data_IF_639942332330
#
_entry.id   IF_639942332330
#
_cell.length_a   1.000
_cell.length_b   1.000
_cell.length_c   1.000
_cell.angle_alpha   90.00
_cell.angle_beta   90.00
_cell.angle_gamma   90.00
#
_symmetry.space_group_name_H-M   'P 1'
#
loop_
_entity.id
_entity.type
_entity.pdbx_description
1 polymer ?
#
# COMPACT_ATOMS: atom_id res chain seq x y z
N UNK A 1 -15.62 12.27 14.54
CA UNK A 1 -15.57 10.55 13.82
C UNK A 1 -14.81 10.28 12.42
N UNK A 2 -13.49 9.79 12.85
CA UNK A 2 -12.60 9.56 11.69
C UNK A 2 -13.26 8.40 10.41
N UNK A 3 -12.57 8.70 9.30
CA UNK A 3 -13.05 7.69 8.50
C UNK A 3 -12.06 6.52 7.87
N UNK A 4 -11.48 6.76 8.98
CA UNK A 4 -10.26 5.37 9.03
C UNK A 4 -10.25 5.04 10.31
N UNK A 5 -10.21 3.10 10.59
CA UNK A 5 -10.02 2.92 11.69
C UNK A 5 -8.32 2.77 11.79
N UNK A 6 -8.03 3.60 13.00
CA UNK A 6 -6.37 3.19 13.35
C UNK A 6 -6.76 2.28 14.37
N UNK A 7 -5.48 1.31 14.32
CA UNK A 7 -4.83 0.23 14.87
C UNK A 7 -4.90 0.57 16.18
N UNK A 8 -5.08 0.37 17.14
CA UNK A 8 -5.45 0.72 18.62
C UNK A 8 -4.62 -0.40 19.84
N UNK A 9 -4.33 -0.20 20.15
CA UNK A 9 -3.55 -1.48 21.00
C UNK A 9 -3.61 -0.95 22.21
N UNK A 10 -3.99 -1.66 23.10
CA UNK A 10 -3.91 -1.26 24.51
C UNK A 10 -3.17 -2.56 25.46
N UNK A 11 -2.82 -2.33 26.45
CA UNK A 11 -1.73 -3.41 27.46
C UNK A 11 -1.60 -3.08 28.93
N UNK A 12 -1.62 -4.06 29.43
CA UNK A 12 -1.20 -3.82 30.94
C UNK A 12 0.19 -4.29 31.23
N UNK A 13 1.54 -3.63 31.29
CA UNK A 13 2.50 -3.94 31.50
C UNK A 13 2.71 -4.02 32.84
N UNK A 14 3.20 -5.19 32.87
CA UNK A 14 3.98 -5.50 34.46
C UNK A 14 5.90 -5.46 34.63
N UNK A 15 5.94 -4.33 35.00
CA UNK A 15 7.42 -4.16 35.25
C UNK A 15 8.05 -4.19 36.44
N UNK A 16 8.77 -5.40 36.48
CA UNK A 16 9.98 -5.91 37.81
C UNK A 16 11.26 -5.47 37.70
N UNK A 17 11.61 -4.93 38.53
CA UNK A 17 13.13 -4.23 38.47
C UNK A 17 14.22 -4.31 39.87
N UNK A 18 15.38 -4.75 40.01
CA UNK A 18 15.99 -5.40 40.95
C UNK A 18 17.05 -4.21 40.56
N UNK A 19 17.81 -3.83 41.75
CA UNK A 19 18.98 -2.59 41.67
C UNK A 19 19.83 -3.15 42.84
N UNK A 20 20.84 -2.91 42.28
CA UNK A 20 21.78 -3.61 43.98
C UNK A 20 22.66 -2.36 44.07
N UNK A 21 22.15 -1.56 45.52
CA UNK A 21 22.47 -0.08 45.95
C UNK A 21 23.83 0.20 45.84
N UNK A 22 24.51 -1.00 46.46
CA UNK A 22 26.16 -0.88 46.94
C UNK A 22 26.63 -0.23 45.83
N UNK A 23 26.41 -0.59 44.51
CA UNK A 23 26.75 0.58 43.23
C UNK A 23 27.10 2.28 43.36
N UNK A 24 25.42 2.62 44.22
CA UNK A 24 26.00 4.17 44.23
C UNK A 24 26.64 4.52 45.22
N UNK A 25 27.32 3.44 46.11
CA UNK A 25 28.60 4.07 46.86
C UNK A 25 29.98 4.60 45.85
N UNK A 26 29.86 4.03 44.72
CA UNK A 26 30.52 4.63 44.37
C UNK A 26 30.47 5.78 43.26
N UNK A 27 29.87 6.27 43.53
CA UNK A 27 29.07 7.94 42.80
C UNK A 27 29.19 8.82 44.11
N UNK A 28 29.35 8.49 45.06
CA UNK A 28 29.81 9.55 46.55
C UNK A 28 31.25 9.88 45.99
N UNK A 29 30.99 10.68 45.45
CA UNK A 29 32.40 11.18 45.51
C UNK A 29 32.68 12.88 45.96
N UNK A 30 33.77 13.29 46.69
CA UNK A 30 34.11 14.21 47.65
C UNK A 30 33.33 15.53 46.88
N UNK A 31 33.07 15.96 45.68
CA UNK A 31 33.21 17.10 44.59
C UNK A 31 31.16 16.44 44.37
N UNK A 32 30.56 15.71 44.72
CA UNK A 32 29.08 14.95 44.59
C UNK A 32 27.97 15.41 45.51
N UNK A 33 27.19 15.94 45.59
CA UNK A 33 26.11 15.82 46.66
C UNK A 33 25.02 15.66 45.68
N UNK A 34 24.52 14.08 46.37
CA UNK A 34 23.34 13.63 45.84
C UNK A 34 22.17 13.81 46.13
N UNK A 35 21.12 14.75 45.08
CA UNK A 35 19.77 15.05 45.57
C UNK A 35 18.79 13.37 46.16
N UNK A 36 17.54 14.25 46.38
CA UNK A 36 16.85 12.84 46.65
C UNK A 36 16.25 11.85 45.37
N UNK A 37 16.03 10.61 45.85
CA UNK A 37 16.25 9.54 45.21
C UNK A 37 14.97 9.46 44.49
N UNK A 38 14.49 9.62 42.55
CA UNK A 38 13.47 9.50 42.03
C UNK A 38 13.20 8.34 41.31
N UNK A 39 12.87 7.37 41.04
CA UNK A 39 12.08 6.34 40.43
C UNK A 39 11.16 7.26 39.20
N UNK A 40 11.92 7.34 37.85
CA UNK A 40 11.28 7.94 36.85
C UNK A 40 11.06 7.16 35.56
N UNK A 41 9.77 6.95 35.13
CA UNK A 41 9.43 6.35 33.63
C UNK A 41 9.13 7.44 33.03
N UNK A 42 10.14 7.35 31.75
CA UNK A 42 9.14 7.75 30.72
C UNK A 42 8.48 7.72 29.31
N UNK A 43 7.44 7.67 28.44
CA UNK A 43 7.02 7.79 27.86
C UNK A 43 7.18 8.59 26.42
N UNK A 44 6.41 7.50 25.29
CA UNK A 44 6.51 8.55 24.09
C UNK A 44 5.48 9.87 24.26
N UNK A 45 4.11 9.37 24.49
CA UNK A 45 3.46 10.24 25.01
C UNK A 45 2.77 10.36 26.27
N UNK A 46 2.55 10.74 27.03
CA UNK A 46 1.65 11.05 28.61
C UNK A 46 0.49 10.90 28.47
N UNK A 47 -0.29 11.26 27.06
CA UNK A 47 -2.16 10.37 26.96
C UNK A 47 -1.94 9.20 26.51
N UNK A 48 -1.20 8.18 26.56
CA UNK A 48 -1.35 6.97 26.51
C UNK A 48 -1.23 6.31 27.64
N UNK A 49 -0.56 7.10 29.00
CA UNK A 49 -0.85 6.29 30.22
C UNK A 49 -2.13 6.62 30.87
N UNK A 50 -3.05 5.53 30.63
CA UNK A 50 -4.13 5.21 31.18
C UNK A 50 -4.14 4.92 32.95
N UNK A 51 -3.58 4.32 33.69
CA UNK A 51 -3.83 3.90 34.99
C UNK A 51 -2.44 3.46 35.74
N UNK A 52 -1.59 3.72 36.80
CA UNK A 52 -0.45 3.04 37.06
C UNK A 52 -0.82 2.50 38.81
N UNK A 53 -0.88 1.10 38.38
CA UNK A 53 -1.45 0.23 39.67
C UNK A 53 -0.14 0.09 40.78
N UNK A 54 -0.47 0.52 41.76
CA UNK A 54 0.64 -0.32 43.40
C UNK A 54 1.99 -0.23 42.96
N UNK A 55 2.74 1.30 42.69
CA UNK A 55 4.28 1.02 42.67
C UNK A 55 4.79 0.92 43.63
N UNK A 56 5.06 0.07 43.77
CA UNK A 56 5.92 -0.50 45.02
C UNK A 56 7.38 -0.46 45.06
N UNK A 57 8.08 -0.18 45.86
CA UNK A 57 9.52 -0.31 46.38
C UNK A 57 9.99 -1.18 47.47
N UNK A 58 10.51 -2.07 47.57
CA UNK A 58 11.01 -3.11 48.50
C UNK A 58 9.30 -2.91 49.87
N UNK A 59 8.27 -3.26 49.15
CA UNK A 59 6.86 -3.64 49.40
C UNK A 59 6.25 -1.99 49.91
N UNK A 60 6.81 -0.62 50.04
CA UNK A 60 6.40 0.18 50.27
C UNK A 60 5.32 0.99 49.26
N UNK A 61 4.35 1.28 49.08
CA UNK A 61 3.90 1.95 48.16
C UNK A 61 4.08 3.56 47.89
N UNK A 62 4.50 3.96 46.59
CA UNK A 62 5.14 5.11 46.56
C UNK A 62 4.01 6.21 45.48
N UNK A 63 3.84 7.58 45.77
CA UNK A 63 3.34 8.39 45.12
C UNK A 63 4.00 8.43 43.64
N UNK A 64 3.01 8.85 42.91
CA UNK A 64 3.12 8.99 41.20
C UNK A 64 2.95 10.67 41.43
N UNK A 65 3.44 10.74 40.67
CA UNK A 65 3.84 12.50 40.39
C UNK A 65 3.84 12.61 38.57
N UNK A 66 2.88 13.44 38.06
CA UNK A 66 3.10 13.90 36.86
C UNK A 66 4.67 14.80 35.92
N UNK A 67 5.04 14.06 35.03
CA UNK A 67 6.49 14.85 34.56
C UNK A 67 7.58 13.86 34.96
N UNK A 68 8.85 14.11 34.62
CA UNK A 68 9.98 13.41 34.83
C UNK A 68 10.36 13.96 36.12
N UNK A 69 9.91 14.86 36.63
CA UNK A 69 10.75 15.49 38.12
C UNK A 69 12.48 15.43 37.76
N UNK A 70 13.13 15.56 36.50
CA UNK A 70 14.50 15.19 36.57
C UNK A 70 14.68 17.04 35.42
N UNK A 71 15.58 17.27 35.11
CA UNK A 71 16.37 18.34 34.46
C UNK A 71 16.22 17.82 32.76
N UNK A 72 15.55 18.15 32.17
CA UNK A 72 14.78 17.80 30.37
C UNK A 72 13.63 17.66 30.13
N UNK A 73 13.72 17.75 28.69
CA UNK A 73 12.02 17.89 28.39
C UNK A 73 12.19 16.40 28.24
N UNK A 74 11.17 16.10 28.27
CA UNK A 74 9.83 14.92 28.09
C UNK A 74 8.78 14.98 28.99
N UNK A 75 7.80 13.24 28.58
CA UNK A 75 6.70 12.85 28.75
C UNK A 75 7.14 11.49 29.93
N UNK A 76 6.08 11.41 30.58
CA UNK A 76 6.41 10.59 31.45
C UNK A 76 5.52 10.30 33.22
N UNK A 77 6.22 9.60 34.00
CA UNK A 77 6.20 10.61 35.28
C UNK A 77 7.04 9.87 36.05
N UNK A 78 7.06 10.73 37.87
CA UNK A 78 7.89 10.45 38.79
C UNK A 78 7.83 10.12 39.94
N UNK A 79 8.14 8.98 40.48
CA UNK A 79 7.65 8.57 41.88
C UNK A 79 9.22 8.60 43.35
N UNK A 80 8.85 9.91 43.80
CA UNK A 80 9.61 10.54 44.87
C UNK A 80 9.87 9.09 45.60
N UNK A 81 10.94 8.42 45.86
CA UNK A 81 11.19 7.66 47.23
C UNK A 81 12.20 8.10 48.38
N UNK A 82 12.09 7.62 49.17
CA UNK A 82 12.65 7.61 50.57
C UNK A 82 13.89 7.70 50.68
N UNK A 83 15.21 8.17 51.33
CA UNK A 83 16.02 7.89 51.34
C UNK A 83 17.10 6.33 51.49
N UNK A 84 17.17 6.17 50.68
CA UNK A 84 18.13 4.66 50.30
C UNK A 84 19.00 4.34 51.45
N UNK A 85 17.99 3.65 52.56
CA UNK A 85 18.80 3.01 53.75
C UNK A 85 19.90 2.44 53.12
N UNK A 86 21.34 2.08 53.96
CA UNK A 86 22.52 1.46 53.47
C UNK A 86 22.42 -0.05 54.27
N UNK A 87 21.17 -0.68 53.89
CA UNK A 87 21.08 -1.87 54.49
C UNK A 87 21.51 -3.30 53.86
N UNK A 88 22.23 -3.06 52.44
CA UNK A 88 22.77 -3.66 51.72
C UNK A 88 21.66 -4.43 51.30
N UNK A 89 20.42 -4.47 51.04
CA UNK A 89 19.37 -5.22 50.59
C UNK A 89 18.98 -4.98 48.65
N UNK A 90 19.06 -5.41 48.25
CA UNK A 90 18.61 -4.89 46.82
C UNK A 90 17.21 -4.21 46.83
N UNK A 91 17.27 -3.20 45.81
CA UNK A 91 16.01 -2.14 46.14
C UNK A 91 14.80 -3.25 44.63
N UNK A 92 13.84 -3.97 45.41
CA UNK A 92 13.00 -4.64 44.51
C UNK A 92 11.80 -3.30 44.12
N UNK A 93 11.83 -3.47 43.06
CA UNK A 93 10.81 -1.76 42.11
C UNK A 93 9.82 -3.61 41.35
N UNK A 94 7.89 -3.03 41.74
CA UNK A 94 7.18 -4.08 41.33
C UNK A 94 5.77 -3.09 41.10
N UNK A 95 5.80 -2.89 39.50
CA UNK A 95 4.04 -1.79 39.25
C UNK A 95 3.99 -2.44 38.16
N UNK A 96 2.50 -1.78 37.92
CA UNK A 96 1.98 -1.88 36.72
C UNK A 96 1.35 -0.84 35.73
N UNK A 97 1.32 -0.57 34.75
CA UNK A 97 1.08 0.27 33.99
C UNK A 97 0.21 -0.06 33.33
N UNK A 98 -1.16 0.38 32.77
CA UNK A 98 -2.20 0.70 31.54
C UNK A 98 -1.43 1.85 30.57
N UNK A 99 -1.02 0.91 29.70
CA UNK A 99 -1.05 1.97 28.07
C UNK A 99 -1.75 1.63 27.20
N UNK A 100 -2.00 2.62 26.44
CA UNK A 100 -2.64 2.77 25.41
C UNK A 100 -1.74 3.49 24.00
N UNK A 101 -1.93 2.92 23.03
CA UNK A 101 -1.21 3.81 21.84
C UNK A 101 -1.84 3.34 20.42
N UNK A 102 -1.21 3.71 19.47
CA UNK A 102 -0.80 3.66 18.01
C UNK A 102 -0.27 3.43 17.35
N UNK A 103 0.02 2.20 16.27
CA UNK A 103 1.45 1.78 16.28
C UNK A 103 1.97 0.83 16.39
N UNK A 104 3.60 1.30 16.80
CA UNK A 104 4.52 0.67 16.95
C UNK A 104 4.67 0.54 18.95
N UNK A 105 4.68 -0.32 19.36
CA UNK A 105 5.21 -0.49 20.94
C UNK A 105 6.36 -0.78 21.49
N UNK A 106 7.46 0.17 21.58
CA UNK A 106 9.01 0.12 21.93
C UNK A 106 9.27 -0.01 23.63
N UNK A 107 10.15 -0.89 23.96
CA UNK A 107 10.30 -1.07 25.20
C UNK A 107 12.31 -0.57 25.23
N UNK A 108 12.35 0.45 26.36
CA UNK A 108 14.02 0.43 26.32
C UNK A 108 14.33 -0.35 27.51
N UNK A 109 15.49 -1.66 26.95
CA UNK A 109 16.17 -2.21 27.88
C UNK A 109 17.33 -1.36 28.72
N UNK A 110 16.82 -1.18 29.62
CA UNK A 110 17.48 -0.35 30.89
C UNK A 110 18.69 -0.70 31.30
N UNK A 111 18.26 -1.88 31.71
CA UNK A 111 19.11 -3.09 32.90
C UNK A 111 19.85 -3.70 32.28
N UNK A 112 21.20 -4.49 32.99
CA UNK A 112 22.21 -5.01 32.65
C UNK A 112 21.32 -6.38 31.82
N UNK A 113 20.90 -6.74 32.66
CA UNK A 113 19.81 -8.00 31.88
C UNK A 113 18.75 -7.35 32.13
N UNK A 114 17.35 -7.73 30.23
CA UNK A 114 16.20 -7.29 30.68
C UNK A 114 15.45 -8.20 29.30
N UNK A 115 14.64 -8.43 30.07
CA UNK A 115 13.69 -9.25 29.45
C UNK A 115 12.27 -8.95 29.45
N UNK A 116 11.56 -9.33 28.23
CA UNK A 116 10.25 -9.19 27.92
C UNK A 116 9.61 -10.11 26.95
N UNK A 117 8.21 -10.42 28.03
CA UNK A 117 6.99 -11.14 27.26
C UNK A 117 6.55 -10.73 26.80
N UNK A 118 5.74 -10.44 25.34
CA UNK A 118 4.80 -9.78 24.96
C UNK A 118 3.95 -10.98 24.86
N UNK A 119 2.00 -10.81 24.51
CA UNK A 119 1.62 -11.55 23.83
C UNK A 119 0.43 -10.70 23.55
N UNK A 120 -0.10 -10.73 22.63
CA UNK A 120 -0.55 -10.02 21.55
C UNK A 120 -2.03 -10.93 21.03
N UNK A 121 -3.20 -10.36 20.87
CA UNK A 121 -4.15 -11.27 20.12
C UNK A 121 -4.25 -10.48 18.55
N UNK A 122 -2.82 -9.39 18.54
CA UNK A 122 -2.90 -9.23 16.66
C UNK A 122 -2.64 -10.25 15.76
N UNK A 123 -2.99 -11.09 15.13
CA UNK A 123 -2.12 -12.03 14.36
C UNK A 123 -0.71 -11.79 13.11
N UNK A 124 -0.54 -10.70 12.51
CA UNK A 124 0.02 -9.80 11.75
C UNK A 124 1.15 -9.00 12.73
N UNK A 125 2.54 -9.27 13.41
CA UNK A 125 3.31 -8.90 14.00
C UNK A 125 4.23 -8.14 13.66
N UNK A 126 4.97 -6.89 13.32
CA UNK A 126 6.14 -6.41 13.07
C UNK A 126 7.19 -6.10 13.82
N UNK A 127 7.79 -7.35 13.90
CA UNK A 127 9.27 -7.39 14.69
C UNK A 127 9.90 -6.71 14.06
N UNK A 128 10.66 -5.35 14.41
CA UNK A 128 11.08 -4.28 13.93
C UNK A 128 11.99 -4.02 14.81
N UNK A 129 13.46 -3.07 14.56
CA UNK A 129 14.09 -2.50 15.67
C UNK A 129 15.41 -2.96 15.99
N UNK A 130 16.22 -2.57 17.10
CA UNK A 130 17.62 -3.19 17.41
C UNK A 130 17.80 -4.65 17.56
N UNK A 131 16.23 -5.10 17.92
CA UNK A 131 16.39 -6.51 18.86
C UNK A 131 14.92 -7.48 18.47
N UNK A 132 15.65 -8.41 17.71
CA UNK A 132 14.63 -9.79 17.25
C UNK A 132 14.47 -10.41 18.50
N UNK A 133 12.91 -10.73 18.58
CA UNK A 133 12.46 -11.32 20.00
C UNK A 133 13.68 -12.81 19.37
N UNK A 134 13.88 -13.59 20.90
CA UNK A 134 14.84 -14.83 20.52
C UNK A 134 13.94 -15.77 20.12
N UNK A 135 12.66 -15.74 20.84
CA UNK A 135 11.24 -16.53 20.73
C UNK A 135 10.40 -15.98 20.22
N UNK A 136 9.07 -16.60 19.31
CA UNK A 136 8.21 -16.30 18.47
C UNK A 136 7.71 -17.15 18.15
N UNK A 137 6.23 -16.94 18.50
CA UNK A 137 5.29 -17.82 18.08
C UNK A 137 3.98 -16.98 17.18
N UNK A 138 3.55 -17.49 16.22
CA UNK A 138 2.62 -16.64 15.37
C UNK A 138 1.37 -17.23 14.90
N UNK A 139 0.39 -16.93 15.47
CA UNK A 139 -0.85 -17.65 14.86
C UNK A 139 -2.02 -16.91 14.44
N UNK A 140 -2.93 -17.15 13.92
CA UNK A 140 -4.23 -16.62 13.47
C UNK A 140 -5.00 -16.24 14.82
N UNK A 141 -4.69 -16.13 15.57
CA UNK A 141 -5.37 -15.97 16.72
C UNK A 141 -4.54 -14.82 17.99
N UNK A 142 -3.45 -14.60 17.49
CA UNK A 142 -2.32 -13.48 17.68
C UNK A 142 -1.01 -14.45 17.78
N UNK A 143 -0.15 -13.61 18.82
CA UNK A 143 0.97 -13.80 18.90
C UNK A 143 1.78 -13.79 20.09
N UNK A 144 2.88 -14.33 20.64
CA UNK A 144 3.62 -14.54 21.46
C UNK A 144 4.93 -14.23 21.36
N UNK A 145 6.10 -13.25 21.81
CA UNK A 145 7.41 -12.65 21.14
C UNK A 145 7.82 -12.35 22.83
N UNK A 146 8.94 -13.09 22.86
CA UNK A 146 10.62 -13.31 23.94
C UNK A 146 11.42 -12.58 23.35
N UNK A 147 11.69 -11.31 24.16
CA UNK A 147 12.90 -10.89 23.58
C UNK A 147 14.16 -10.74 25.26
N UNK A 148 15.43 -10.73 24.93
CA UNK A 148 16.26 -10.83 26.02
C UNK A 148 17.30 -10.23 25.50
N UNK A 149 18.04 -9.19 26.24
CA UNK A 149 19.30 -8.51 25.94
C UNK A 149 20.08 -8.60 27.45
N UNK A 150 21.40 -8.31 27.21
CA UNK A 150 22.21 -8.11 28.00
C UNK A 150 23.02 -6.68 28.10
N UNK A 151 24.26 -6.54 28.89
CA UNK A 151 24.84 -5.77 28.87
C UNK A 151 25.91 -5.72 27.43
N UNK A 152 26.18 -6.70 27.40
CA UNK A 152 27.14 -6.69 26.17
C UNK A 152 26.39 -6.11 25.04
N UNK A 153 24.83 -6.68 24.63
CA UNK A 153 24.10 -5.95 23.47
C UNK A 153 23.39 -4.53 23.45
N UNK A 154 22.88 -4.14 25.15
CA UNK A 154 22.69 -2.86 25.16
C UNK A 154 23.64 -1.89 25.27
N UNK A 155 24.61 -2.08 26.11
CA UNK A 155 25.81 -1.20 25.82
C UNK A 155 25.13 0.00 26.61
N UNK A 156 24.22 0.28 27.21
CA UNK A 156 23.66 0.86 27.91
C UNK A 156 24.31 2.24 28.98
N UNK A 157 25.30 2.01 29.00
CA UNK A 157 26.41 2.81 29.91
C UNK A 157 26.94 3.46 28.94
N UNK A 158 26.86 3.46 27.45
CA UNK A 158 27.32 4.71 26.71
C UNK A 158 26.57 5.27 26.14
N UNK A 159 25.46 5.58 26.29
CA UNK A 159 24.47 6.39 26.13
C UNK A 159 24.10 7.27 27.73
N UNK A 160 24.47 7.07 28.48
CA UNK A 160 24.36 8.07 29.85
C UNK A 160 25.91 8.58 30.14
N UNK A 161 27.04 8.68 29.55
CA UNK A 161 28.35 9.16 29.77
C UNK A 161 28.31 10.65 29.85
N UNK A 162 27.49 11.46 28.90
CA UNK A 162 27.92 12.97 28.52
C UNK A 162 26.48 13.50 29.16
N UNK A 163 26.42 15.12 29.12
CA UNK A 163 25.41 15.08 29.52
C UNK A 163 24.46 16.00 28.40
N UNK A 164 24.32 15.00 27.34
CA UNK A 164 24.01 15.00 26.10
C UNK A 164 22.17 14.34 26.13
N UNK A 165 21.22 15.22 25.86
CA UNK A 165 19.88 14.78 25.65
C UNK A 165 20.16 14.12 24.59
N UNK A 166 19.95 13.08 24.95
CA UNK A 166 19.60 11.37 23.85
C UNK A 166 18.40 11.49 23.17
N UNK A 167 17.65 11.72 22.10
CA UNK A 167 16.50 11.69 21.88
C UNK A 167 16.29 9.96 21.92
N UNK A 168 15.18 10.27 22.18
CA UNK A 168 14.34 8.71 22.69
C UNK A 168 14.86 7.62 20.82
N UNK A 169 14.19 7.90 20.21
CA UNK A 169 14.31 7.25 18.92
C UNK A 169 15.91 6.73 18.85
N UNK A 170 16.89 7.28 19.50
CA UNK A 170 18.49 6.86 19.59
C UNK A 170 18.66 5.22 20.21
N UNK A 171 17.43 5.21 21.07
CA UNK A 171 17.72 3.68 22.00
C UNK A 171 17.69 2.73 21.48
N UNK A 172 18.65 1.68 21.41
CA UNK A 172 17.94 0.17 20.89
C UNK A 172 16.88 -0.21 21.99
N UNK A 173 15.70 -0.68 21.44
CA UNK A 173 14.62 -0.95 21.80
C UNK A 173 13.65 -2.32 21.73
N UNK A 174 13.35 -3.34 22.83
CA UNK A 174 12.06 -3.78 21.56
C UNK A 174 10.90 -3.30 21.10
N UNK A 175 11.30 -3.73 20.24
CA UNK A 175 9.50 -3.23 19.47
C UNK A 175 8.88 -4.25 18.72
N UNK A 176 7.14 -4.03 18.93
CA UNK A 176 6.72 -4.50 17.97
C UNK A 176 5.28 -3.51 17.07
N UNK A 177 5.62 -3.77 16.17
CA UNK A 177 4.34 -3.48 15.24
C UNK A 177 3.04 -3.67 15.17
N UNK A 178 1.79 -2.45 15.24
CA UNK A 178 0.43 -3.29 15.55
C UNK A 178 0.00 -2.64 13.88
N UNK A 179 0.70 -1.80 12.99
CA UNK A 179 0.41 -1.14 11.78
C UNK A 179 0.92 -2.33 10.78
N UNK A 180 -0.42 -2.74 10.38
CA UNK A 180 0.23 -3.28 9.01
C UNK A 180 0.41 -1.93 7.85
N UNK A 181 1.06 -1.37 7.58
CA UNK A 181 1.43 -0.23 6.75
C UNK A 181 1.57 -1.39 5.66
N UNK A 182 1.88 -2.59 5.41
CA UNK A 182 2.26 -3.32 4.30
C UNK A 182 0.83 -3.13 3.36
N UNK A 183 -0.56 -3.76 3.87
CA UNK A 183 -1.48 -4.16 3.07
C UNK A 183 -1.99 -3.29 2.22
N UNK A 184 -2.83 -2.41 3.08
CA UNK A 184 -3.34 -1.19 2.18
C UNK A 184 -2.88 -0.26 1.06
N UNK A 185 -1.43 -0.11 1.45
CA UNK A 185 -0.47 0.42 0.09
C UNK A 185 -0.57 -0.12 -0.39
N UNK A 186 0.28 -1.23 -0.41
CA UNK A 186 0.74 -2.30 -1.37
C UNK A 186 -0.69 -2.88 -1.97
N UNK A 187 -1.86 -3.35 -1.58
CA UNK A 187 -3.04 -3.87 -2.05
C UNK A 187 -3.75 -2.57 -3.10
N UNK A 188 -2.70 -1.33 -2.78
CA UNK A 188 -3.75 -0.37 -3.90
C UNK A 188 -3.05 -0.01 -4.81
N UNK A 189 -1.55 -0.28 -4.42
CA UNK A 189 -0.30 -0.46 -5.75
C UNK A 189 -0.45 -1.72 -6.73
N UNK A 190 -0.58 -2.64 -6.08
CA UNK A 190 -1.27 -3.91 -6.63
C UNK A 190 -2.54 -3.79 -7.49
N UNK A 191 -3.25 -3.66 -6.96
CA UNK A 191 -4.86 -2.72 -7.84
C UNK A 191 -4.97 -2.17 -8.73
N UNK A 192 -3.67 -0.98 -8.43
CA UNK A 192 -3.68 0.17 -9.54
C UNK A 192 -2.77 -0.89 -10.99
N UNK A 193 -2.00 -1.58 -10.80
CA UNK A 193 -1.41 -2.09 -11.91
C UNK A 193 -1.86 -3.19 -12.53
N UNK A 194 -3.18 -3.84 -12.13
CA UNK A 194 -4.08 -4.26 -12.26
C UNK A 194 -4.83 -4.33 -12.81
N UNK A 195 -5.89 -2.87 -12.77
CA UNK A 195 -6.85 -1.99 -13.30
C UNK A 195 -5.94 -1.48 -15.10
N UNK A 196 -4.53 -1.27 -14.84
CA UNK A 196 -4.34 -0.69 -16.20
C UNK A 196 -4.14 -1.90 -17.14
N UNK A 197 -4.12 -3.20 -17.05
CA UNK A 197 -4.32 -4.35 -17.40
C UNK A 197 -5.64 -4.58 -17.98
N UNK A 198 -6.76 -4.30 -17.04
CA UNK A 198 -8.15 -4.91 -17.16
C UNK A 198 -8.66 -3.61 -18.43
N UNK A 199 -8.39 -2.52 -18.41
CA UNK A 199 -8.49 -1.32 -19.41
C UNK A 199 -7.75 -1.74 -20.90
N UNK A 200 -6.64 -2.09 -20.64
CA UNK A 200 -5.81 -2.35 -22.00
C UNK A 200 -6.56 -3.80 -23.03
N UNK A 201 -7.13 -5.07 -22.18
CA UNK A 201 -7.81 -6.10 -22.77
C UNK A 201 -8.97 -5.54 -23.12
N UNK A 202 -9.74 -4.86 -22.55
CA UNK A 202 -11.32 -4.63 -22.88
C UNK A 202 -11.18 -3.53 -24.20
N UNK A 203 -10.40 -2.41 -24.02
CA UNK A 203 -9.87 -1.64 -25.47
C UNK A 203 -9.72 -2.76 -26.42
N UNK A 204 -8.49 -3.68 -26.39
CA UNK A 204 -8.72 -4.44 -27.48
C UNK A 204 -9.30 -5.61 -28.02
N UNK A 205 -10.69 -5.68 -27.20
CA UNK A 205 -11.84 -6.77 -27.40
C UNK A 205 -12.51 -5.60 -28.19
N UNK A 206 -12.79 -4.67 -28.21
CA UNK A 206 -13.68 -3.39 -28.93
C UNK A 206 -12.67 -3.04 -30.69
N UNK A 207 -11.54 -3.59 -30.78
CA UNK A 207 -11.31 -3.33 -31.68
C UNK A 207 -11.07 -4.66 -32.56
N UNK A 208 -11.39 -5.80 -31.52
CA UNK A 208 -11.55 -7.23 -32.54
C UNK A 208 -12.73 -7.11 -32.97
N UNK A 209 -14.03 -6.69 -32.82
CA UNK A 209 -15.47 -6.75 -33.24
C UNK A 209 -15.81 -5.80 -34.16
N UNK A 210 -14.92 -4.75 -34.33
CA UNK A 210 -15.13 -3.77 -35.61
C UNK A 210 -14.14 -3.94 -36.43
N UNK A 211 -14.62 -4.32 -37.70
CA UNK A 211 -13.49 -3.62 -38.94
C UNK A 211 -13.97 -1.81 -38.96
N UNK A 212 -13.19 -0.86 -38.83
CA UNK A 212 -13.15 0.38 -38.98
C UNK A 212 -13.50 0.84 -40.43
N UNK A 213 -15.25 1.08 -40.61
CA UNK A 213 -16.43 1.80 -41.15
C UNK A 213 -15.93 3.33 -41.29
N UNK A 214 -15.17 4.20 -41.90
CA UNK A 214 -14.73 5.72 -41.75
C UNK A 214 -16.10 6.63 -41.20
N UNK A 215 -17.72 5.73 -41.55
CA UNK A 215 -18.54 7.28 -42.00
C UNK A 215 -19.50 6.58 -40.74
N UNK A 216 -19.91 5.78 -39.43
CA UNK A 216 -20.29 5.70 -38.97
C UNK A 216 -20.05 6.49 -37.26
N UNK A 217 -21.26 6.84 -37.02
CA UNK A 217 -21.50 7.40 -35.75
C UNK A 217 -21.43 6.81 -34.19
N UNK A 218 -20.18 5.43 -34.87
CA UNK A 218 -19.99 4.99 -33.47
C UNK A 218 -18.85 4.96 -33.01
N UNK A 219 -17.56 6.03 -33.26
CA UNK A 219 -16.23 6.13 -33.04
C UNK A 219 -16.99 6.88 -31.83
N UNK A 220 -17.92 7.71 -31.48
CA UNK A 220 -18.43 8.11 -29.93
C UNK A 220 -18.85 6.81 -28.62
N UNK A 221 -19.30 6.15 -29.30
CA UNK A 221 -19.27 4.78 -28.57
C UNK A 221 -18.03 4.00 -28.50
N UNK A 222 -17.15 4.12 -28.55
CA UNK A 222 -16.72 2.89 -28.38
C UNK A 222 -15.61 4.51 -26.87
N UNK A 223 -15.42 5.07 -27.15
CA UNK A 223 -15.18 6.01 -26.17
C UNK A 223 -15.96 6.38 -24.62
N UNK A 224 -17.23 5.83 -25.20
CA UNK A 224 -18.44 5.86 -24.24
C UNK A 224 -17.89 4.66 -23.33
N UNK A 225 -17.78 3.42 -24.04
CA UNK A 225 -17.83 2.40 -23.16
C UNK A 225 -16.40 2.44 -22.44
N UNK A 226 -15.41 2.64 -23.20
CA UNK A 226 -14.23 2.98 -22.85
C UNK A 226 -14.57 3.61 -20.89
N UNK A 227 -15.08 4.89 -20.99
CA UNK A 227 -15.37 5.72 -19.92
C UNK A 227 -16.17 4.99 -18.81
N UNK A 228 -17.22 4.31 -19.29
CA UNK A 228 -17.67 3.30 -18.29
C UNK A 228 -17.47 2.49 -17.73
N UNK A 229 -16.45 2.07 -18.30
CA UNK A 229 -15.25 0.86 -17.56
C UNK A 229 -14.40 1.21 -16.66
N UNK A 230 -14.06 2.47 -16.72
CA UNK A 230 -13.08 2.84 -16.22
C UNK A 230 -13.44 3.53 -14.46
N UNK A 231 -15.51 3.85 -15.05
CA UNK A 231 -15.92 4.77 -13.74
C UNK A 231 -16.23 3.33 -13.00
N UNK A 232 -16.44 1.79 -13.74
CA UNK A 232 -16.76 0.86 -12.81
C UNK A 232 -15.61 0.12 -12.41
N UNK A 233 -14.31 0.42 -12.42
CA UNK A 233 -13.44 -0.08 -11.84
C UNK A 233 -13.22 0.91 -10.52
N UNK A 234 -12.92 2.28 -10.99
CA UNK A 234 -13.36 3.06 -9.32
C UNK A 234 -14.09 2.99 -8.71
N UNK A 235 -15.16 2.28 -9.29
CA UNK A 235 -17.03 2.26 -7.82
C UNK A 235 -16.63 1.10 -7.56
N UNK A 236 -16.17 -0.30 -7.85
CA UNK A 236 -15.76 -1.00 -7.09
C UNK A 236 -14.67 -1.08 -5.63
N UNK A 237 -13.63 -0.31 -6.49
CA UNK A 237 -12.45 0.16 -5.58
C UNK A 237 -13.00 0.96 -4.50
N UNK A 238 -14.01 2.05 -4.48
CA UNK A 238 -14.52 2.89 -3.35
C UNK A 238 -15.04 2.13 -2.10
N UNK A 239 -16.09 1.06 -2.95
CA UNK A 239 -16.90 0.02 -2.10
C UNK A 239 -16.15 -0.55 -1.11
N UNK A 240 -14.73 -1.03 -1.27
CA UNK A 240 -13.77 -2.04 -1.07
C UNK A 240 -13.49 -0.96 0.52
N UNK A 241 -13.06 -0.08 0.85
CA UNK A 241 -13.12 1.12 1.60
C UNK A 241 -13.74 0.73 2.73
N UNK A 242 -15.16 0.59 2.53
CA UNK A 242 -16.12 0.74 3.54
C UNK A 242 -16.82 -0.12 4.83
N UNK A 243 -16.32 -1.72 4.45
CA UNK A 243 -17.28 -2.34 5.34
C UNK A 243 -16.29 -3.86 5.42
N UNK A 244 -15.38 -4.07 6.81
CA UNK A 244 -15.04 -5.97 6.61
C UNK A 244 -15.73 -6.86 6.16
N UNK A 245 -16.97 -7.00 5.47
CA UNK A 245 -17.72 -8.27 5.32
C UNK A 245 -17.98 -7.59 3.71
N UNK A 246 -18.03 -9.14 2.63
CA UNK A 246 -17.68 -9.46 1.77
C UNK A 246 -18.93 -8.99 0.14
N UNK A 247 -20.10 -8.45 0.84
CA UNK A 247 -21.52 -8.71 0.08
C UNK A 247 -21.07 -7.03 -0.86
N UNK A 248 -20.57 -6.22 -0.37
CA UNK A 248 -20.99 -4.56 -1.02
C UNK A 248 -19.53 -4.87 -2.50
N UNK A 249 -18.66 -5.21 -2.60
CA UNK A 249 -17.97 -5.85 -3.54
C UNK A 249 -18.44 -7.11 -4.79
N UNK A 250 -19.20 -7.42 -4.05
CA UNK A 250 -20.20 -8.47 -5.04
C UNK A 250 -21.16 -7.87 -6.10
N UNK A 251 -21.90 -6.51 -5.02
CA UNK A 251 -22.75 -6.02 -5.56
C UNK A 251 -22.30 -4.83 -6.69
N UNK A 252 -20.88 -4.52 -6.14
CA UNK A 252 -20.74 -3.37 -7.14
C UNK A 252 -20.47 -3.85 -8.53
N UNK A 253 -19.73 -5.02 -8.68
CA UNK A 253 -19.06 -6.37 -9.76
C UNK A 253 -20.42 -6.36 -10.65
N UNK A 254 -21.68 -6.84 -9.82
CA UNK A 254 -22.64 -6.85 -10.68
C UNK A 254 -23.33 -5.98 -11.27
N UNK A 255 -23.51 -5.15 -10.63
CA UNK A 255 -24.18 -3.95 -11.37
C UNK A 255 -23.52 -2.65 -12.43
N UNK A 256 -22.13 -3.11 -12.15
CA UNK A 256 -21.42 -2.75 -13.52
C UNK A 256 -21.24 -3.49 -14.25
N UNK A 257 -21.30 -5.08 -14.65
CA UNK A 257 -21.00 -5.79 -15.25
C UNK A 257 -23.03 -5.84 -16.07
N UNK A 258 -23.69 -5.57 -15.72
CA UNK A 258 -24.89 -5.22 -16.16
C UNK A 258 -25.17 -4.04 -16.99
N UNK A 259 -24.44 -3.07 -16.72
CA UNK A 259 -24.59 -1.66 -17.24
C UNK A 259 -23.35 -1.71 -18.28
N UNK A 260 -22.62 -2.63 -18.84
CA UNK A 260 -21.86 -2.77 -19.68
C UNK A 260 -22.17 -3.70 -20.45
N UNK A 261 -23.04 -4.79 -19.90
CA UNK A 261 -23.60 -5.52 -21.10
C UNK A 261 -24.88 -5.12 -21.91
N UNK A 262 -25.44 -4.14 -20.93
CA UNK A 262 -26.53 -3.65 -21.30
C UNK A 262 -26.15 -2.40 -22.74
N UNK A 263 -25.01 -1.50 -22.59
CA UNK A 263 -24.55 -1.18 -23.28
C UNK A 263 -23.71 -1.72 -24.48
N UNK A 264 -22.77 -3.13 -24.42
CA UNK A 264 -22.88 -3.65 -25.54
C UNK A 264 -23.66 -4.10 -26.48
N UNK A 265 -24.80 -4.82 -25.73
CA UNK A 265 -26.15 -5.27 -26.18
C UNK A 265 -26.66 -4.50 -27.76
N UNK A 266 -26.53 -2.92 -27.31
CA UNK A 266 -26.71 -2.38 -28.10
C UNK A 266 -25.93 -1.65 -29.10
N UNK A 267 -24.25 -1.96 -28.70
CA UNK A 267 -23.27 -2.03 -29.93
C UNK A 267 -23.03 -3.11 -30.62
N UNK A 268 -23.57 -4.12 -30.39
CA UNK A 268 -22.56 -5.40 -30.75
C UNK A 268 -24.14 -6.04 -31.85
N UNK A 269 -24.79 -5.32 -31.79
CA UNK A 269 -26.35 -6.15 -32.44
C UNK A 269 -26.48 -7.83 -32.32
N UNK A 270 -26.16 -8.27 -31.22
CA UNK A 270 -26.38 -9.63 -30.58
C UNK A 270 -26.12 -10.03 -29.22
N UNK A 271 -26.94 -10.76 -28.94
CA UNK A 271 -27.01 -11.31 -27.39
C UNK A 271 -26.48 -12.00 -26.73
N UNK A 272 -25.82 -13.01 -27.65
CA UNK A 272 -24.55 -13.77 -27.44
C UNK A 272 -23.54 -13.52 -27.69
N UNK A 273 -22.90 -12.48 -27.98
CA UNK A 273 -21.70 -11.87 -27.82
C UNK A 273 -21.69 -10.77 -26.78
N UNK A 274 -22.91 -10.16 -26.65
CA UNK A 274 -22.93 -9.05 -24.74
C UNK A 274 -22.86 -9.94 -23.96
N UNK A 275 -23.26 -11.48 -23.74
CA UNK A 275 -23.37 -12.06 -22.56
C UNK A 275 -21.78 -13.22 -22.96
N UNK A 276 -21.49 -12.82 -23.53
CA UNK A 276 -19.81 -13.78 -23.88
C UNK A 276 -18.77 -12.66 -23.46
N UNK A 277 -18.58 -11.56 -23.72
CA UNK A 277 -18.13 -10.41 -23.21
C UNK A 277 -18.22 -9.69 -21.28
N UNK A 278 -19.73 -9.66 -21.18
CA UNK A 278 -19.94 -9.38 -19.49
C UNK A 278 -18.99 -10.83 -19.00
N UNK A 279 -19.53 -12.48 -19.04
CA UNK A 279 -18.75 -13.47 -18.79
C UNK A 279 -17.53 -13.30 -18.41
N UNK A 280 -16.80 -12.71 -19.63
CA UNK A 280 -15.24 -12.36 -19.36
C UNK A 280 -14.59 -11.76 -18.44
N UNK A 281 -15.38 -10.20 -18.73
CA UNK A 281 -15.32 -9.19 -17.08
C UNK A 281 -15.57 -10.05 -16.05
N UNK A 282 -16.74 -10.48 -15.93
CA UNK A 282 -16.83 -11.07 -14.38
C UNK A 282 -15.75 -12.03 -14.18
N UNK A 283 -14.98 -12.95 -14.60
CA UNK A 283 -14.17 -13.69 -14.74
C UNK A 283 -12.77 -13.06 -14.40
N UNK A 284 -12.71 -11.98 -14.73
CA UNK A 284 -11.61 -11.30 -14.99
C UNK A 284 -11.26 -10.27 -13.12
N UNK A 285 -13.22 -10.25 -13.22
CA UNK A 285 -13.11 -9.39 -11.78
C UNK A 285 -12.99 -10.37 -10.62
N UNK A 286 -13.48 -11.76 -10.95
CA UNK A 286 -13.38 -12.70 -10.13
C UNK A 286 -11.74 -13.12 -9.79
N UNK A 287 -10.99 -13.10 -10.62
CA UNK A 287 -9.44 -13.48 -10.32
C UNK A 287 -8.69 -12.46 -10.13
N UNK A 288 -9.50 -10.84 -10.28
CA UNK A 288 -8.87 -9.71 -9.15
C UNK A 288 -8.99 -10.07 -7.87
N UNK A 289 -10.16 -10.45 -7.64
CA UNK A 289 -10.83 -11.01 -6.19
C UNK A 289 -9.82 -11.91 -5.50
N UNK A 290 -9.30 -12.98 -5.94
CA UNK A 290 -8.69 -13.94 -5.49
C UNK A 290 -7.56 -13.19 -5.50
N UNK A 291 -6.66 -12.68 -6.85
CA UNK A 291 -5.37 -11.54 -6.23
C UNK A 291 -5.04 -10.75 -5.24
N UNK A 292 -6.32 -10.39 -5.03
CA UNK A 292 -6.44 -9.47 -3.68
C UNK A 292 -6.43 -10.02 -2.35
N UNK A 293 -7.12 -11.19 -2.25
CA UNK A 293 -7.15 -11.52 -1.09
C UNK A 293 -5.61 -12.81 -0.80
N UNK A 294 -5.00 -13.26 -2.04
CA UNK A 294 -3.90 -13.95 -1.75
C UNK A 294 -2.58 -13.32 -1.20
N UNK A 295 -2.44 -13.15 0.32
CA UNK A 295 -0.98 -12.37 1.05
C UNK A 295 0.00 -13.37 0.42
N UNK A 296 -0.30 -14.46 0.45
CA UNK A 296 1.56 -15.38 0.78
C UNK A 296 1.34 -15.45 -1.20
N UNK A 297 0.82 -15.68 -2.10
CA UNK A 297 0.86 -15.90 -3.54
C UNK A 297 0.21 -15.43 -4.83
N UNK A 298 0.82 -14.14 -4.40
CA UNK A 298 -0.07 -12.99 -5.18
C UNK A 298 1.05 -12.45 -6.70
N UNK A 299 1.93 -13.15 -6.33
CA UNK A 299 3.19 -12.99 -7.62
C UNK A 299 3.29 -14.28 -8.13
N UNK A 300 2.42 -15.49 -7.80
CA UNK A 300 2.51 -16.58 -8.85
C UNK A 300 1.24 -16.54 -9.32
N UNK A 301 0.08 -16.16 -8.83
CA UNK A 301 -0.59 -15.68 -9.25
C UNK A 301 -1.03 -14.77 -10.77
N UNK A 302 -0.36 -14.04 -9.78
CA UNK A 302 -0.40 -12.71 -11.17
C UNK A 302 0.25 -13.42 -12.18
N UNK A 303 1.64 -13.97 -12.37
CA UNK A 303 2.18 -14.29 -13.51
C UNK A 303 1.34 -15.65 -14.15
N UNK A 304 0.76 -16.03 -13.43
CA UNK A 304 -0.33 -17.26 -14.10
C UNK A 304 -1.43 -16.83 -15.08
N UNK A 305 -2.03 -15.12 -14.39
CA UNK A 305 -3.18 -14.49 -14.86
C UNK A 305 -2.24 -14.19 -16.21
N UNK A 306 -1.08 -13.01 -16.10
CA UNK A 306 -0.61 -12.27 -17.27
C UNK A 306 -0.13 -13.65 -18.36
N UNK A 307 0.44 -15.03 -18.66
CA UNK A 307 0.18 -15.92 -19.20
C UNK A 307 -0.65 -16.23 -19.94
N UNK A 308 -1.61 -16.37 -19.24
CA UNK A 308 -2.93 -16.48 -19.87
C UNK A 308 -3.75 -15.88 -20.59
N UNK A 309 -3.61 -14.51 -20.20
CA UNK A 309 -3.83 -13.56 -20.79
C UNK A 309 -3.50 -13.10 -21.88
N UNK A 310 -2.10 -13.47 -22.13
CA UNK A 310 -1.13 -13.02 -22.94
C UNK A 310 -1.72 -14.37 -24.54
N UNK A 311 -1.76 -15.60 -23.85
CA UNK A 311 -2.20 -16.67 -24.50
C UNK A 311 -3.27 -16.44 -25.14
N UNK A 312 -4.24 -16.00 -24.58
CA UNK A 312 -5.55 -15.60 -25.38
C UNK A 312 -5.39 -14.27 -26.50
N UNK A 313 -4.38 -13.12 -25.97
CA UNK A 313 -4.06 -12.49 -27.01
C UNK A 313 -3.73 -13.19 -28.27
N UNK A 314 -2.63 -13.77 -27.85
CA UNK A 314 -2.00 -14.26 -29.56
C UNK A 314 -3.21 -15.21 -30.28
N UNK A 315 -4.08 -15.98 -29.42
CA UNK A 315 -4.81 -16.88 -30.21
C UNK A 315 -5.73 -15.73 -30.73
N UNK A 316 -6.29 -14.95 -30.16
CA UNK A 316 -7.02 -14.05 -30.84
C UNK A 316 -6.29 -13.12 -32.07
N UNK A 317 -5.65 -12.49 -31.79
CA UNK A 317 -4.71 -12.10 -32.98
C UNK A 317 -4.13 -12.89 -34.06
N UNK A 318 -4.27 -14.36 -34.19
CA UNK A 318 -3.89 -15.07 -35.27
C UNK A 318 -4.56 -15.08 -36.56
N UNK A 319 -6.05 -14.30 -36.19
CA UNK A 319 -6.83 -14.71 -37.25
C UNK A 319 -6.88 -12.96 -38.13
N UNK A 320 -6.14 -11.94 -37.57
CA UNK A 320 -5.78 -10.38 -37.67
C UNK A 320 -5.11 -10.42 -39.07
N UNK A 321 -5.50 -10.16 -40.30
CA UNK A 321 -4.95 -9.80 -41.48
C UNK A 321 -5.09 -8.65 -41.57
N UNK A 322 -3.31 -8.36 -40.82
CA UNK A 322 -2.67 -6.84 -40.99
C UNK A 322 -2.22 -6.78 -42.54
N UNK A 323 -1.95 -7.32 -42.93
CA UNK A 323 -2.03 -7.24 -44.80
C UNK A 323 -2.78 -6.62 -45.86
N UNK A 324 -4.29 -6.77 -45.07
CA UNK A 324 -5.63 -6.26 -45.30
C UNK A 324 -5.52 -4.36 -45.42
N UNK A 325 -4.65 -3.98 -43.93
CA UNK A 325 -4.84 -3.15 -43.75
C UNK A 325 -3.54 -1.88 -44.08
N UNK A 326 -2.60 -2.64 -44.93
CA UNK A 326 -1.33 -2.49 -45.13
C UNK A 326 -0.86 -1.99 -46.85
N UNK A 327 -2.34 -2.26 -47.30
CA UNK A 327 -2.71 -1.90 -49.44
C UNK A 327 -3.32 -0.21 -49.14
N UNK A 328 -2.41 0.29 -49.79
CA UNK A 328 -3.44 1.51 -50.53
C UNK A 328 -3.94 1.48 -50.69
N UNK A 329 -5.43 1.76 -51.12
CA UNK A 329 -6.73 1.40 -51.47
C UNK A 329 -6.21 2.17 -53.10
N UNK A 330 -5.69 1.22 -54.06
CA UNK A 330 -5.70 1.57 -55.48
C UNK A 330 -7.15 2.56 -56.06
N UNK A 331 -6.72 2.99 -56.96
CA UNK A 331 -7.74 4.29 -57.30
C UNK A 331 -7.96 3.54 -58.36
N UNK A 332 -9.02 3.32 -58.48
CA UNK A 332 -10.19 2.45 -59.55
C UNK A 332 -9.70 3.04 -60.96
N UNK A 333 -9.36 2.17 -61.99
CA UNK A 333 -8.92 2.67 -63.46
C UNK A 333 -10.31 3.78 -64.29
N UNK A 334 -9.71 5.01 -64.45
CA UNK A 334 -10.97 5.87 -64.75
C UNK A 334 -11.12 5.36 -66.58
N UNK A 335 -12.77 4.98 -66.58
CA UNK A 335 -13.45 4.64 -67.62
C UNK A 335 -13.52 5.39 -68.55
N UNK A 336 -12.65 5.23 -69.58
CA UNK A 336 -12.95 5.90 -71.10
C UNK A 336 -14.28 5.56 -71.70
N UNK A 337 -14.74 6.85 -71.66
CA UNK A 337 -15.79 7.02 -72.67
C UNK A 337 -15.55 6.77 -74.27
N UNK A 338 -16.35 6.31 -75.05
CA UNK A 338 -16.13 6.18 -76.23
C UNK A 338 -16.40 7.50 -76.85
N UNK A 339 -15.45 8.05 -77.66
CA UNK A 339 -15.72 9.14 -78.47
C UNK A 339 -16.54 8.58 -79.75
N UNK A 340 -17.61 9.30 -80.08
CA UNK A 340 -18.35 9.16 -80.94
C UNK A 340 -17.70 10.04 -82.27
N UNK A 341 -17.38 9.42 -83.11
CA UNK A 341 -16.78 10.50 -84.03
C UNK A 341 -18.66 11.10 -84.98
N UNK A 342 -18.25 12.62 -84.36
CA UNK A 342 -19.02 13.42 -85.34
C UNK A 342 -18.44 14.15 -86.59
N UNK A 343 -18.78 13.65 -87.64
CA UNK A 343 -18.08 14.90 -89.05
C UNK A 343 -18.41 15.83 -88.90
N UNK A 344 -17.95 16.90 -88.95
CA UNK A 344 -18.50 18.39 -89.69
C UNK A 344 -17.36 18.70 -90.14
N UNK A 345 -17.17 19.18 -91.49
CA UNK A 345 -17.16 19.34 -92.94
C UNK A 345 -16.79 20.90 -92.31
N UNK A 346 -15.89 21.87 -92.48
CA UNK A 346 -15.75 23.60 -92.26
C UNK A 346 -14.32 23.94 -92.23
N UNK A 347 -13.35 24.23 -93.73
CA UNK A 347 -12.90 25.36 -94.29
C UNK A 347 -11.87 25.55 -93.41
N UNK A 348 -10.50 25.88 -93.95
CA UNK A 348 -9.34 26.62 -93.74
C UNK A 348 -8.89 27.79 -93.36
N UNK A 349 -7.78 28.24 -93.03
CA UNK A 349 -6.84 29.80 -93.04
C UNK A 349 -6.69 30.11 -91.36
N UNK A 350 -5.74 30.68 -90.72
CA UNK A 350 -4.44 30.37 -91.04
C UNK A 350 -3.75 31.11 -90.07
N UNK A 351 -2.49 30.79 -90.01
CA UNK A 351 -1.47 31.44 -89.18
C UNK A 351 -1.92 32.09 -87.50
N UNK A 352 -0.25 31.35 -86.92
CA UNK A 352 0.38 32.12 -85.74
C UNK A 352 0.31 31.70 -84.63
N UNK A 353 1.19 30.61 -84.07
CA UNK A 353 2.72 30.64 -83.18
C UNK A 353 1.91 31.41 -81.61
N UNK A 354 2.13 30.58 -80.52
CA UNK A 354 2.13 31.25 -79.16
C UNK A 354 3.02 30.04 -78.45
N UNK A 355 4.59 29.81 -77.93
CA UNK A 355 4.72 29.35 -77.41
C UNK A 355 4.66 29.65 -75.89
N UNK A 356 4.62 28.71 -74.61
CA UNK A 356 4.90 28.96 -73.62
C UNK A 356 5.36 27.41 -73.12
N UNK A 357 6.82 27.09 -72.55
CA UNK A 357 7.40 26.14 -72.60
C UNK A 357 6.99 26.72 -70.47
N UNK A 358 7.19 25.38 -70.03
CA UNK A 358 7.90 25.72 -68.45
C UNK A 358 7.66 24.36 -67.86
N UNK A 359 7.96 23.06 -68.08
CA UNK A 359 9.54 22.61 -66.74
C UNK A 359 8.83 22.51 -65.71
N UNK A 360 8.82 21.22 -65.43
CA UNK A 360 9.13 20.66 -63.80
C UNK A 360 10.60 21.04 -63.67
N UNK A 361 10.38 20.87 -62.26
CA UNK A 361 11.61 20.11 -61.40
C UNK A 361 10.85 19.96 -60.00
N UNK A 362 11.36 18.91 -59.43
CA UNK A 362 11.19 18.13 -58.31
C UNK A 362 12.31 18.85 -57.12
N UNK A 363 12.22 18.42 -56.03
CA UNK A 363 13.50 18.48 -55.32
C UNK A 363 13.09 18.03 -54.26
N UNK A 364 13.84 16.88 -53.79
CA UNK A 364 13.40 16.54 -52.37
C UNK A 364 15.15 16.52 -51.61
N UNK A 365 15.03 16.45 -50.04
CA UNK A 365 15.83 16.32 -49.48
C UNK A 365 15.34 17.10 -48.29
N UNK A 366 15.52 16.56 -47.04
CA UNK A 366 16.44 15.47 -46.12
C UNK A 366 15.29 14.95 -45.42
#
# INVERSE_FOLDING_TARGET
>A
MGIYSGQVWHNALQIKASFDPLRLAALRKTNIVLGPPRLVVSVGDARGIGAIHAPEVNGNVLSVEPGLGISGDGAGIHMPMPALAEDNKPLEIAFSLDLNGTGEFSLVPIGRNSELQLTSNWPHPGFLGSFLPTQREVSAAGYRAHWQSSWFANDMGSYFKDDMEIPWSRLPAFSADVMSLADQYQLTDRATKYAILLIGLTFMAFFRVREPDPSSPASDAISAGGLSLVLFTWCCWRSRSMLDLPPPWLAASLSGAVMNGVYLQAVLRGWRNSLLFVAALLLLDGVMWFLLHSEDSALLLGTGVLVLALSVLMFLTRRVDWYALSLPKGSAPRRRLPMTTSCASGKSDDIKNGALRRRFHIMAAE
#
